data_IF_174011847577
#
_entry.id   IF_174011847577
#
_cell.length_a   1.000
_cell.length_b   1.000
_cell.length_c   1.000
_cell.angle_alpha   90.00
_cell.angle_beta   90.00
_cell.angle_gamma   90.00
#
_symmetry.space_group_name_H-M   'P 1'
#
loop_
_entity.id
_entity.type
_entity.pdbx_description
1 polymer ?
#
# COMPACT_ATOMS: atom_id res chain seq x y z
N UNK A 1 -9.01 -2.99 17.76
CA UNK A 1 -9.18 -3.29 16.78
C UNK A 1 -10.52 -2.27 16.12
N UNK A 2 -10.35 -1.18 15.85
CA UNK A 2 -11.70 0.08 15.22
C UNK A 2 -11.03 0.28 14.00
N UNK A 3 -11.20 -0.91 13.07
CA UNK A 3 -11.66 -0.81 11.29
C UNK A 3 -12.02 1.10 11.64
N UNK A 4 -11.50 1.58 11.25
CA UNK A 4 -11.57 3.21 10.66
C UNK A 4 -12.01 3.26 9.66
N UNK A 5 -12.78 2.66 8.61
CA UNK A 5 -13.17 2.85 7.40
C UNK A 5 -12.92 3.89 7.16
N UNK A 6 -12.27 5.16 6.74
CA UNK A 6 -12.03 6.49 5.79
C UNK A 6 -12.22 5.56 5.17
N UNK A 7 -13.81 6.00 4.48
CA UNK A 7 -13.79 5.96 2.86
C UNK A 7 -13.70 6.96 2.35
N UNK A 8 -12.02 7.40 1.45
CA UNK A 8 -11.50 8.37 1.17
C UNK A 8 -12.47 8.16 -0.16
N UNK A 9 -13.48 9.27 -0.30
CA UNK A 9 -13.61 9.42 -1.73
C UNK A 9 -12.58 10.06 -2.36
N UNK A 10 -11.87 9.02 -3.31
CA UNK A 10 -11.16 9.30 -4.02
C UNK A 10 -11.88 9.42 -5.84
N UNK A 11 -12.38 10.85 -5.86
CA UNK A 11 -12.75 11.06 -6.76
C UNK A 11 -11.62 11.67 -7.37
N UNK A 12 -11.29 10.75 -8.32
CA UNK A 12 -9.95 11.66 -9.16
C UNK A 12 -8.89 9.97 -9.89
N UNK A 13 -9.62 9.29 -10.52
CA UNK A 13 -8.90 8.86 -11.39
C UNK A 13 -10.13 7.46 -12.16
N UNK A 14 -10.87 8.42 -13.12
CA UNK A 14 -11.97 7.93 -14.27
C UNK A 14 -12.06 8.87 -15.50
N UNK A 15 -10.54 9.20 -15.85
CA UNK A 15 -10.15 9.28 -17.59
C UNK A 15 -9.31 8.50 -18.32
N UNK A 16 -8.36 7.79 -17.37
CA UNK A 16 -7.58 6.87 -17.87
C UNK A 16 -7.37 5.72 -18.79
N UNK A 17 -8.98 5.07 -17.48
CA UNK A 17 -9.74 4.02 -17.90
C UNK A 17 -10.18 3.70 -19.28
N UNK A 18 -10.80 4.58 -19.85
CA UNK A 18 -12.15 4.20 -20.77
C UNK A 18 -11.00 4.72 -22.19
N UNK A 19 -10.08 5.65 -22.51
CA UNK A 19 -9.09 5.61 -23.47
C UNK A 19 -8.17 4.57 -23.87
N UNK A 20 -7.71 3.38 -22.97
CA UNK A 20 -6.78 2.74 -22.95
C UNK A 20 -7.90 1.47 -23.42
N UNK A 21 -9.24 0.98 -22.83
CA UNK A 21 -9.96 0.30 -22.68
C UNK A 21 -10.55 0.43 -23.94
N UNK A 22 -10.59 1.16 -25.11
CA UNK A 22 -10.95 2.14 -26.09
C UNK A 22 -10.22 1.86 -27.32
N UNK A 23 -8.99 1.67 -26.96
CA UNK A 23 -7.54 1.44 -28.18
C UNK A 23 -8.25 0.00 -28.40
N UNK A 24 -7.98 -0.62 -26.81
CA UNK A 24 -7.71 -2.33 -26.54
C UNK A 24 -9.00 -2.78 -27.50
N UNK A 25 -10.02 -2.01 -27.49
CA UNK A 25 -11.42 -2.91 -28.20
C UNK A 25 -11.24 -2.68 -29.98
N UNK A 26 -10.60 -1.53 -30.12
CA UNK A 26 -10.29 -1.45 -31.51
C UNK A 26 -8.91 -2.08 -32.31
N UNK A 27 -8.39 -2.46 -31.12
CA UNK A 27 -7.30 -3.21 -31.76
C UNK A 27 -7.98 -4.85 -32.00
N UNK A 28 -8.66 -5.38 -31.32
CA UNK A 28 -9.29 -6.78 -31.83
C UNK A 28 -10.18 -6.51 -32.22
N UNK A 29 -11.08 -5.71 -32.42
CA UNK A 29 -11.94 -6.06 -34.05
C UNK A 29 -10.71 -5.79 -35.42
N UNK A 30 -9.75 -5.17 -35.14
CA UNK A 30 -8.97 -5.17 -36.42
C UNK A 30 -8.13 -5.97 -36.64
N UNK A 31 -7.85 -6.93 -35.24
CA UNK A 31 -6.93 -8.06 -35.68
C UNK A 31 -7.96 -9.41 -36.11
N UNK A 32 -9.23 -8.90 -35.20
CA UNK A 32 -10.39 -10.01 -36.38
C UNK A 32 -10.47 -10.15 -37.64
N UNK A 33 -10.79 -8.76 -38.56
CA UNK A 33 -10.41 -8.75 -40.04
C UNK A 33 -9.21 -9.09 -40.82
N UNK A 34 -8.33 -8.34 -39.69
CA UNK A 34 -6.52 -9.22 -40.85
C UNK A 34 -6.23 -10.51 -40.73
N UNK A 35 -7.22 -11.55 -39.73
CA UNK A 35 -7.06 -12.93 -39.58
C UNK A 35 -7.72 -13.19 -40.49
N UNK A 36 -8.90 -12.89 -41.12
CA UNK A 36 -9.53 -13.17 -42.63
C UNK A 36 -9.03 -13.14 -43.57
N UNK A 37 -8.03 -11.47 -43.65
CA UNK A 37 -7.31 -11.71 -45.05
C UNK A 37 -6.07 -12.23 -45.33
N UNK A 38 -5.21 -12.20 -44.14
CA UNK A 38 -4.11 -12.98 -44.26
C UNK A 38 -3.70 -13.80 -43.05
N UNK A 39 -4.54 -14.99 -42.60
CA UNK A 39 -4.60 -15.33 -41.51
C UNK A 39 -2.82 -15.73 -40.75
N UNK A 40 -1.72 -16.37 -41.77
CA UNK A 40 -0.31 -16.76 -41.30
C UNK A 40 0.31 -15.77 -40.70
N UNK A 41 -0.08 -14.32 -41.45
CA UNK A 41 0.22 -12.75 -40.81
C UNK A 41 0.03 -12.51 -39.34
N UNK A 42 -1.44 -13.17 -39.71
CA UNK A 42 -1.78 -12.91 -38.19
C UNK A 42 -1.63 -13.12 -36.60
N UNK A 43 -1.55 -14.99 -37.67
CA UNK A 43 -0.87 -15.51 -36.49
C UNK A 43 0.90 -14.88 -35.73
N UNK A 44 1.45 -14.87 -36.76
CA UNK A 44 2.49 -14.79 -36.50
C UNK A 44 2.85 -13.24 -35.52
N UNK A 45 1.97 -11.93 -35.58
CA UNK A 45 1.81 -10.62 -35.08
C UNK A 45 1.36 -11.14 -33.91
N UNK A 46 -0.32 -12.26 -33.68
CA UNK A 46 -0.61 -11.95 -32.58
C UNK A 46 0.89 -12.97 -31.23
N UNK A 47 1.50 -14.05 -32.09
CA UNK A 47 2.03 -14.93 -30.91
C UNK A 47 3.29 -13.87 -30.29
N UNK A 48 3.85 -12.87 -30.96
CA UNK A 48 4.71 -12.11 -30.77
C UNK A 48 4.26 -11.19 -29.79
N UNK A 49 3.27 -10.71 -29.79
CA UNK A 49 2.45 -9.38 -29.08
C UNK A 49 1.58 -9.75 -27.72
N UNK A 50 0.89 -11.10 -28.25
CA UNK A 50 0.39 -11.69 -27.38
C UNK A 50 1.11 -12.10 -26.08
N UNK A 51 2.68 -12.54 -26.24
CA UNK A 51 3.34 -12.55 -25.65
C UNK A 51 4.42 -11.63 -24.81
N UNK A 52 4.31 -10.24 -25.47
CA UNK A 52 4.73 -8.83 -25.12
C UNK A 52 3.48 -8.76 -23.64
N UNK A 53 2.16 -8.90 -24.22
CA UNK A 53 0.98 -8.57 -23.50
C UNK A 53 1.37 -9.05 -22.15
N UNK A 54 1.47 -10.62 -22.02
CA UNK A 54 1.60 -11.13 -21.13
C UNK A 54 2.62 -10.65 -20.36
N UNK A 55 3.78 -10.67 -20.73
CA UNK A 55 4.88 -9.91 -19.97
C UNK A 55 4.60 -9.14 -19.06
N UNK A 56 4.10 -7.75 -19.62
CA UNK A 56 3.27 -6.45 -18.93
C UNK A 56 2.59 -6.75 -17.89
N UNK A 57 1.57 -8.00 -17.71
CA UNK A 57 0.80 -7.89 -17.22
C UNK A 57 1.45 -8.70 -15.91
N UNK A 58 2.28 -9.53 -15.97
CA UNK A 58 3.12 -10.11 -14.81
C UNK A 58 3.76 -9.67 -14.73
N UNK A 59 4.32 -8.48 -15.32
CA UNK A 59 5.29 -7.24 -14.51
C UNK A 59 4.87 -6.37 -13.71
N UNK A 60 3.25 -5.75 -14.27
CA UNK A 60 2.30 -5.12 -13.38
C UNK A 60 1.80 -5.97 -11.87
N UNK A 61 1.56 -7.19 -12.17
CA UNK A 61 1.33 -7.75 -11.04
C UNK A 61 2.16 -7.80 -10.24
N UNK A 62 3.20 -8.12 -10.29
CA UNK A 62 4.78 -8.33 -9.15
C UNK A 62 4.39 -6.67 -9.10
N UNK A 63 4.96 -5.91 -9.21
CA UNK A 63 5.10 -4.37 -8.99
C UNK A 63 3.90 -3.53 -8.19
N UNK A 64 2.92 -4.14 -8.61
CA UNK A 64 1.82 -3.55 -7.52
C UNK A 64 1.68 -4.41 -6.53
N UNK A 65 1.82 -6.17 -6.53
CA UNK A 65 1.90 -6.20 -5.40
C UNK A 65 2.72 -6.60 -4.29
N UNK A 66 3.76 -5.61 -4.66
CA UNK A 66 5.45 -5.42 -3.86
C UNK A 66 4.86 -4.10 -3.21
N UNK A 67 4.51 -2.98 -4.07
CA UNK A 67 3.26 -1.84 -3.38
C UNK A 67 2.93 -2.18 -1.97
N UNK A 68 1.59 -3.79 -2.75
CA UNK A 68 1.23 -3.67 -1.36
C UNK A 68 1.80 -4.37 -0.49
N UNK A 69 2.80 -5.12 -0.41
CA UNK A 69 3.32 -5.73 0.73
C UNK A 69 4.46 -4.35 1.64
N UNK A 70 5.19 -4.11 0.90
CA UNK A 70 5.71 -2.88 1.57
C UNK A 70 4.87 -2.28 2.32
N UNK A 71 3.72 -1.86 2.06
CA UNK A 71 2.81 -0.76 3.24
C UNK A 71 2.34 -1.45 4.39
N UNK A 72 1.74 -3.23 3.85
CA UNK A 72 1.63 -3.93 4.80
C UNK A 72 2.47 -4.10 5.68
N UNK A 73 4.04 -4.43 5.20
CA UNK A 73 5.49 -4.68 6.20
C UNK A 73 5.50 -3.30 6.90
N UNK A 74 4.99 -1.83 5.92
CA UNK A 74 5.51 -0.61 6.90
C UNK A 74 4.28 -0.21 8.08
N UNK A 75 3.10 -1.22 7.89
CA UNK A 75 2.26 -1.05 8.97
C UNK A 75 2.62 -1.99 10.53
N UNK A 76 3.01 -3.02 9.69
CA UNK A 76 3.44 -3.92 11.15
C UNK A 76 4.83 -2.81 11.46
N UNK A 77 5.55 -2.63 11.00
CA UNK A 77 6.81 -1.64 11.98
C UNK A 77 6.26 -0.73 12.55
N UNK A 78 5.81 0.41 12.73
CA UNK A 78 5.03 1.09 12.64
C UNK A 78 4.10 0.54 13.96
N UNK A 79 3.65 -0.70 14.38
CA UNK A 79 3.15 -0.73 15.25
C UNK A 79 4.38 -1.67 15.94
N UNK A 80 5.17 -1.99 15.88
CA UNK A 80 6.53 -2.34 16.36
C UNK A 80 6.74 -1.35 17.23
N UNK A 81 7.29 -0.10 16.39
CA UNK A 81 7.57 1.27 16.83
C UNK A 81 7.16 1.48 18.16
N UNK A 82 5.54 1.39 18.33
CA UNK A 82 5.06 2.42 19.66
C UNK A 82 4.61 1.06 20.54
N UNK A 83 4.80 -0.06 20.10
CA UNK A 83 4.66 -1.05 21.11
C UNK A 83 5.35 -0.89 22.62
N UNK A 84 6.38 -0.65 22.66
CA UNK A 84 6.87 0.08 24.34
C UNK A 84 6.56 1.07 24.68
N UNK A 85 6.01 2.40 23.80
CA UNK A 85 5.23 3.29 24.50
C UNK A 85 3.54 2.73 25.28
N UNK A 86 3.05 1.88 24.30
CA UNK A 86 2.07 1.23 24.25
C UNK A 86 1.55 0.85 25.90
N UNK A 87 2.87 -0.33 26.02
CA UNK A 87 2.70 -1.19 27.22
C UNK A 87 2.93 -0.12 28.25
N UNK A 88 4.08 0.72 28.54
CA UNK A 88 4.86 1.94 28.84
C UNK A 88 3.25 3.15 29.72
N UNK A 89 1.97 3.12 28.57
CA UNK A 89 1.18 4.33 29.13
C UNK A 89 0.09 3.47 29.87
N UNK A 90 -0.28 1.95 29.41
CA UNK A 90 -1.01 0.84 30.02
C UNK A 90 -0.72 0.27 31.14
N UNK A 91 0.71 0.10 31.69
CA UNK A 91 1.35 -0.15 33.15
C UNK A 91 1.54 1.27 34.10
N UNK A 92 1.25 2.52 33.59
CA UNK A 92 1.06 3.85 34.10
C UNK A 92 -0.17 3.47 34.91
N UNK A 93 -1.30 3.89 33.54
CA UNK A 93 -2.63 3.33 33.87
C UNK A 93 -3.15 2.25 34.98
N UNK A 94 -2.33 1.56 34.97
CA UNK A 94 -2.71 0.26 35.86
C UNK A 94 -2.16 0.65 37.55
N UNK A 95 -1.02 0.81 37.55
CA UNK A 95 -0.39 1.46 38.37
C UNK A 95 -1.23 3.04 39.35
N UNK A 96 -2.02 3.73 38.25
CA UNK A 96 -3.18 4.63 39.03
C UNK A 96 -4.11 3.78 39.49
N UNK A 97 -4.83 3.18 38.59
CA UNK A 97 -6.23 2.34 39.36
C UNK A 97 -6.04 1.37 40.51
N UNK A 98 -4.37 1.30 40.65
CA UNK A 98 -3.84 0.30 41.70
C UNK A 98 -4.31 0.96 43.09
N UNK A 99 -3.87 2.32 43.13
CA UNK A 99 -3.86 3.73 44.25
C UNK A 99 -5.23 3.80 44.41
N UNK A 100 -6.10 3.90 43.99
CA UNK A 100 -7.81 3.98 44.32
C UNK A 100 -8.08 2.73 44.64
N UNK A 101 -7.87 1.43 43.74
CA UNK A 101 -8.27 0.11 44.69
C UNK A 101 -8.21 0.15 46.00
N UNK A 102 -6.43 0.34 46.19
CA UNK A 102 -5.98 0.37 47.77
C UNK A 102 -7.31 0.64 48.97
N UNK A 103 -7.37 2.52 48.75
CA UNK A 103 -7.70 3.14 49.36
C UNK A 103 -9.17 2.79 49.13
N UNK A 104 -10.28 2.28 48.16
CA UNK A 104 -11.29 1.67 48.60
C UNK A 104 -11.53 0.76 49.48
N UNK A 105 -10.24 -0.06 50.34
CA UNK A 105 -10.61 -1.25 50.95
C UNK A 105 -10.11 -0.61 52.18
N UNK A 106 -10.14 0.95 52.27
CA UNK A 106 -10.05 1.32 53.91
C UNK A 106 -11.89 1.45 54.58
N UNK A 107 -11.63 0.90 55.64
CA UNK A 107 -12.56 0.78 56.73
C UNK A 107 -13.18 1.95 57.39
N UNK A 108 -11.64 2.69 57.74
CA UNK A 108 -11.74 4.36 58.61
C UNK A 108 -12.41 5.18 57.16
N UNK A 109 -13.36 6.29 57.55
CA UNK A 109 -13.79 7.69 56.57
C UNK A 109 -12.76 7.88 57.10
N UNK A 110 -11.63 8.19 58.13
CA UNK A 110 -10.52 9.08 58.11
C UNK A 110 -9.57 9.16 57.11
N UNK A 111 -8.94 7.85 57.09
CA UNK A 111 -8.35 6.72 56.39
C UNK A 111 -8.28 6.62 55.12
N UNK A 112 -9.86 6.38 55.17
CA UNK A 112 -10.16 6.44 53.48
C UNK A 112 -9.98 8.13 52.57
N UNK A 113 -10.42 9.01 53.43
CA UNK A 113 -10.23 10.41 52.74
C UNK A 113 -9.35 10.63 52.36
N UNK A 114 -8.39 10.12 53.65
CA UNK A 114 -6.81 10.96 53.27
C UNK A 114 -6.22 10.06 52.24
N UNK A 115 -6.04 8.48 52.15
CA UNK A 115 -5.72 8.06 50.99
C UNK A 115 -5.85 8.77 49.62
N UNK A 116 -7.21 8.74 49.73
CA UNK A 116 -7.72 9.09 48.11
C UNK A 116 -7.39 10.47 48.27
N UNK A 117 -7.51 11.40 49.25
CA UNK A 117 -6.57 12.10 48.46
C UNK A 117 -4.83 12.47 48.17
N UNK A 118 -4.34 11.65 48.63
CA UNK A 118 -2.85 11.24 48.44
C UNK A 118 -2.95 10.29 47.09
N UNK A 119 -3.95 9.44 46.86
CA UNK A 119 -3.69 8.67 45.72
C UNK A 119 -3.75 9.67 44.94
N UNK A 120 -5.02 10.38 44.77
CA UNK A 120 -4.97 11.89 43.11
C UNK A 120 -3.85 12.63 43.23
N UNK A 121 -3.48 13.03 44.63
CA UNK A 121 -2.18 13.77 44.10
C UNK A 121 -1.20 12.94 43.54
N UNK A 122 -0.74 11.87 43.85
CA UNK A 122 0.19 11.01 43.36
C UNK A 122 -0.08 10.25 41.63
N UNK A 123 -1.44 10.39 41.29
CA UNK A 123 -2.11 10.26 40.13
C UNK A 123 -1.83 11.40 39.25
N UNK A 124 -2.03 12.55 39.39
CA UNK A 124 -1.95 13.59 38.65
C UNK A 124 -0.41 13.99 37.84
N UNK A 125 0.64 13.22 38.25
CA UNK A 125 1.79 13.41 37.41
C UNK A 125 2.00 12.24 36.37
N UNK A 126 1.68 11.14 36.78
CA UNK A 126 1.42 9.82 35.71
C UNK A 126 0.26 9.95 34.96
N UNK A 127 -0.88 10.57 35.05
CA UNK A 127 -1.58 11.22 34.13
C UNK A 127 -1.63 12.10 33.21
N UNK A 128 -0.60 13.44 33.63
CA UNK A 128 -0.14 14.34 33.08
C UNK A 128 0.70 13.39 31.71
N UNK A 129 2.07 12.25 32.21
CA UNK A 129 2.75 11.52 31.63
C UNK A 129 1.88 10.87 30.57
N UNK A 130 0.99 10.34 30.64
CA UNK A 130 0.07 9.18 29.92
C UNK A 130 -0.64 10.09 28.63
N UNK A 131 -1.17 11.40 29.04
CA UNK A 131 -1.55 12.33 28.25
C UNK A 131 -0.70 12.81 26.92
N UNK A 132 0.55 12.97 27.51
CA UNK A 132 1.73 13.73 26.98
C UNK A 132 2.28 12.25 26.04
N UNK A 133 2.70 10.82 26.45
CA UNK A 133 3.02 10.37 25.73
C UNK A 133 1.87 9.76 24.48
N UNK A 134 0.55 9.89 24.69
CA UNK A 134 -0.65 8.89 24.05
C UNK A 134 -0.76 10.68 23.04
N UNK A 135 -0.65 11.31 23.23
CA UNK A 135 -0.81 12.57 22.75
C UNK A 135 0.33 12.57 21.06
N UNK A 136 1.60 12.91 21.77
CA UNK A 136 2.39 12.77 20.80
C UNK A 136 2.72 11.10 19.76
N UNK A 137 2.51 10.26 20.29
CA UNK A 137 2.65 9.12 19.91
C UNK A 137 1.04 8.54 18.90
N UNK A 138 0.01 9.32 19.26
CA UNK A 138 -1.14 9.21 18.30
C UNK A 138 -0.92 9.87 16.75
N UNK A 139 0.19 11.55 17.39
CA UNK A 139 -0.01 11.91 16.11
C UNK A 139 1.04 11.33 15.41
N UNK A 140 2.21 10.81 15.79
CA UNK A 140 3.12 10.16 15.13
C UNK A 140 3.03 9.23 14.19
N UNK A 141 1.70 8.18 14.87
CA UNK A 141 0.97 7.53 14.32
C UNK A 141 0.15 7.16 12.99
N UNK A 142 -0.91 8.71 13.08
CA UNK A 142 -1.39 9.24 12.36
C UNK A 142 -0.44 9.82 11.48
N UNK A 143 0.60 10.07 11.15
CA UNK A 143 1.33 10.73 10.12
C UNK A 143 2.27 9.79 9.55
N UNK A 144 2.24 8.21 10.47
CA UNK A 144 3.00 7.59 9.46
C UNK A 144 1.98 6.82 8.83
N UNK A 145 0.99 6.65 9.45
CA UNK A 145 -0.06 6.08 8.53
C UNK A 145 -0.47 6.52 6.99
N UNK A 146 -0.83 8.25 7.34
CA UNK A 146 -0.80 8.81 5.81
C UNK A 146 0.32 8.44 5.00
N UNK A 147 1.38 8.81 5.29
CA UNK A 147 2.87 8.28 4.57
C UNK A 147 2.58 7.03 4.01
N UNK A 148 2.21 5.81 4.46
CA UNK A 148 2.15 4.77 4.29
C UNK A 148 1.03 4.44 3.03
N UNK A 149 0.12 5.27 2.90
CA UNK A 149 -0.84 4.90 2.69
C UNK A 149 -0.48 6.04 1.22
N UNK A 150 -0.29 7.40 1.07
CA UNK A 150 0.22 7.60 0.03
C UNK A 150 1.82 6.95 -1.07
N UNK A 151 2.84 6.18 -0.15
CA UNK A 151 3.45 5.85 -0.92
C UNK A 151 2.87 4.58 -1.25
N UNK A 152 1.85 4.17 -0.65
CA UNK A 152 1.66 2.51 -1.47
C UNK A 152 0.43 3.32 -2.57
N UNK A 153 -0.26 4.46 -2.30
CA UNK A 153 -0.85 4.88 -3.66
C UNK A 153 -0.05 5.07 -5.11
N UNK A 154 0.76 6.34 -4.51
CA UNK A 154 2.15 6.30 -5.37
C UNK A 154 2.62 5.12 -6.44
N UNK A 155 3.61 4.58 -5.48
CA UNK A 155 3.59 3.32 -5.66
C UNK A 155 2.95 2.33 -7.25
N UNK A 156 1.68 2.16 -6.63
CA UNK A 156 0.74 1.61 -7.52
C UNK A 156 0.21 2.01 -8.70
N UNK A 157 0.27 3.43 -8.77
CA UNK A 157 -0.35 4.60 -9.39
C UNK A 157 1.01 4.29 -10.89
N UNK A 158 2.38 4.37 -10.06
CA UNK A 158 3.83 4.38 -11.03
C UNK A 158 3.26 3.25 -11.45
N UNK A 159 3.06 1.83 -11.23
CA UNK A 159 3.32 0.68 -11.82
C UNK A 159 2.02 0.48 -12.66
N UNK A 160 1.20 1.26 -12.58
CA UNK A 160 -0.48 0.92 -13.48
C UNK A 160 -0.37 1.70 -14.95
N UNK A 161 0.70 3.18 -14.38
CA UNK A 161 0.90 4.11 -15.53
C UNK A 161 1.93 3.14 -17.00
N UNK A 162 3.03 2.52 -15.80
CA UNK A 162 3.90 1.78 -16.71
C UNK A 162 3.15 0.32 -17.06
N UNK A 163 2.21 -0.07 -16.74
CA UNK A 163 1.55 -0.84 -17.58
C UNK A 163 0.53 -0.36 -18.81
N UNK A 164 0.17 0.34 -18.59
CA UNK A 164 -0.95 1.35 -19.51
C UNK A 164 0.07 1.81 -20.61
N UNK A 165 0.91 2.10 -20.52
CA UNK A 165 2.12 2.74 -21.49
C UNK A 165 2.82 1.62 -22.34
N UNK A 166 3.38 0.88 -21.82
CA UNK A 166 3.93 -0.27 -22.61
C UNK A 166 2.62 -1.51 -23.13
N UNK A 167 1.49 -1.51 -22.76
CA UNK A 167 0.38 -2.60 -23.22
C UNK A 167 0.07 -1.35 -24.08
N UNK A 168 -0.32 -0.12 -24.26
CA UNK A 168 -0.51 0.40 -25.42
C UNK A 168 0.40 0.87 -26.57
N UNK A 169 1.95 0.62 -26.09
CA UNK A 169 2.87 0.31 -27.51
C UNK A 169 2.67 -0.75 -27.84
N UNK A 170 2.78 -2.25 -27.05
CA UNK A 170 2.20 -3.65 -27.96
C UNK A 170 1.01 -3.58 -28.40
N UNK A 171 0.35 -2.77 -28.19
CA UNK A 171 -1.17 -2.99 -29.46
C UNK A 171 -0.91 -2.34 -30.48
N UNK A 172 -0.36 -0.85 -30.42
CA UNK A 172 -0.06 -0.27 -31.49
C UNK A 172 0.63 -0.55 -32.27
N UNK A 173 1.84 -1.40 -31.90
CA UNK A 173 2.77 -2.33 -32.57
C UNK A 173 2.01 -3.42 -33.13
N UNK A 174 1.44 -4.58 -32.88
CA UNK A 174 0.42 -5.10 -33.15
C UNK A 174 -0.87 -4.92 -34.34
N UNK A 175 -1.12 -3.86 -34.48
CA UNK A 175 -1.91 -2.90 -35.09
C UNK A 175 -1.01 -2.95 -36.32
N UNK A 176 0.50 -2.34 -36.21
CA UNK A 176 1.06 -1.81 -37.15
C UNK A 176 1.47 -3.48 -37.91
N UNK A 177 1.74 -4.20 -37.51
CA UNK A 177 2.21 -5.49 -37.50
C UNK A 177 0.84 -6.51 -38.53
N UNK A 178 -0.21 -5.86 -38.23
CA UNK A 178 -1.52 -6.66 -38.75
C UNK A 178 -1.23 -5.94 -40.54
N UNK A 179 -1.41 -4.41 -40.38
CA UNK A 179 -1.27 -3.64 -41.33
C UNK A 179 -0.34 -4.41 -42.44
N UNK A 180 1.01 -4.38 -41.87
CA UNK A 180 2.56 -4.23 -42.82
C UNK A 180 2.86 -6.05 -42.95
N UNK A 181 2.97 -6.45 -41.94
CA UNK A 181 3.39 -7.35 -41.84
C UNK A 181 4.97 -7.73 -41.15
N UNK A 182 4.84 -6.26 -40.80
CA UNK A 182 6.73 -6.45 -40.09
C UNK A 182 6.79 -6.29 -38.50
N UNK A 183 7.07 -7.46 -38.22
CA UNK A 183 7.25 -7.55 -36.48
C UNK A 183 8.15 -7.08 -35.95
N UNK A 184 8.18 -6.17 -35.33
CA UNK A 184 8.77 -5.45 -34.31
C UNK A 184 9.10 -6.35 -33.21
N UNK A 185 10.20 -6.81 -32.54
CA UNK A 185 10.33 -7.69 -31.67
C UNK A 185 9.75 -6.62 -30.25
N UNK A 186 8.93 -7.05 -29.05
CA UNK A 186 9.04 -6.07 -27.91
C UNK A 186 10.18 -6.55 -27.57
N UNK A 187 10.68 -4.71 -26.79
CA UNK A 187 11.86 -5.20 -25.73
C UNK A 187 11.59 -6.31 -24.89
N UNK A 188 12.58 -7.48 -24.62
CA UNK A 188 12.72 -8.42 -23.55
C UNK A 188 13.46 -7.99 -22.52
N UNK A 189 12.38 -8.13 -21.31
CA UNK A 189 12.81 -7.68 -20.04
C UNK A 189 14.12 -7.94 -19.72
N UNK A 190 14.65 -6.61 -19.51
CA UNK A 190 16.24 -6.87 -18.88
C UNK A 190 16.07 -7.85 -17.18
N UNK A 191 16.55 -9.08 -17.38
CA UNK A 191 16.89 -9.73 -16.32
C UNK A 191 17.99 -8.49 -16.20
N UNK A 192 17.82 -8.33 -14.82
CA UNK A 192 18.62 -7.25 -14.14
C UNK A 192 20.31 -8.67 -13.35
N UNK A 193 21.15 -8.77 -13.74
CA UNK A 193 22.20 -9.35 -13.27
C UNK A 193 22.71 -9.33 -11.73
N UNK A 194 22.80 -10.30 -11.22
CA UNK A 194 22.91 -10.21 -9.89
C UNK A 194 24.44 -9.43 -9.12
N UNK A 195 24.54 -9.72 -8.29
CA UNK A 195 25.27 -8.41 -7.55
C UNK A 195 26.58 -8.32 -7.77
N UNK A 196 27.34 -7.51 -8.03
CA UNK A 196 28.94 -7.01 -7.98
C UNK A 196 29.68 -7.64 -6.35
N UNK A 197 30.33 -8.70 -6.63
CA UNK A 197 31.10 -8.91 -5.31
C UNK A 197 32.36 -7.75 -5.11
N UNK A 198 32.62 -7.32 -3.40
CA UNK A 198 32.97 -6.29 -3.57
C UNK A 198 35.15 -6.80 -3.76
N UNK A 199 35.53 -6.18 -4.50
CA UNK A 199 37.08 -5.86 -4.32
C UNK A 199 37.63 -5.60 -3.20
N UNK A 200 38.87 -5.72 -2.90
CA UNK A 200 39.98 -5.23 -2.08
C UNK A 200 39.57 -3.64 -1.04
#
# INVERSE_FOLDING_TARGET
VVLLAITSQGVFSVPVEHEAQQEMANAILRTSQSMKENPERAADCFNVYSQGITAANEKYELEYGKCVSDAEQALLNVEAEVANDRLSVAASGNSVCALYEDCSNKESSGEFFECYVEAAGASITTALDMQSVSKTKMQYVNLRYQTIEYDRNFCSDESSNAYIKETTTLYNQLDECLKTGLVVSPPTPSSSSAPTEPEE
#
